data_IF_452983016488
#
_entry.id   IF_452983016488
#
_cell.length_a   1.000
_cell.length_b   1.000
_cell.length_c   1.000
_cell.angle_alpha   90.00
_cell.angle_beta   90.00
_cell.angle_gamma   90.00
#
_symmetry.space_group_name_H-M   'P 1'
#
loop_
_entity.id
_entity.type
_entity.pdbx_description
1 polymer ?
#
# COMPACT_ATOMS: atom_id res chain seq x y z
N UNK A 1 -11.16 4.53 -8.06
CA UNK A 1 -9.68 3.72 -8.53
C UNK A 1 -9.50 5.06 -7.49
N UNK A 2 -8.76 4.47 -6.45
CA UNK A 2 -8.25 5.62 -5.15
C UNK A 2 -6.41 5.56 -5.71
N UNK A 3 -6.38 6.74 -6.60
CA UNK A 3 -5.01 7.42 -6.41
C UNK A 3 -4.39 7.10 -4.88
N UNK A 4 -3.38 7.03 -3.97
CA UNK A 4 -3.38 7.24 -3.61
C UNK A 4 -1.62 8.49 -4.05
N UNK A 5 -2.46 9.72 -3.17
CA UNK A 5 -1.39 10.39 -3.71
C UNK A 5 0.26 10.06 -2.89
N UNK A 6 1.35 10.18 -3.40
CA UNK A 6 2.91 9.98 -2.81
C UNK A 6 2.51 11.27 -1.77
N UNK A 7 2.09 12.65 -1.94
CA UNK A 7 1.85 13.71 -1.74
C UNK A 7 1.55 14.01 -0.21
N UNK A 8 0.66 12.70 -0.23
CA UNK A 8 -0.16 12.26 1.15
C UNK A 8 1.14 11.72 2.00
N UNK A 9 1.72 10.95 1.58
CA UNK A 9 2.97 9.74 2.83
C UNK A 9 3.80 11.09 3.58
N UNK A 10 3.14 11.44 4.65
CA UNK A 10 4.06 12.07 5.82
C UNK A 10 4.56 10.65 6.19
N UNK A 11 5.76 11.21 6.47
CA UNK A 11 6.72 10.44 7.81
C UNK A 11 7.06 11.19 8.84
N UNK A 12 7.49 10.19 9.61
CA UNK A 12 7.61 11.35 10.94
C UNK A 12 8.75 12.11 11.52
N UNK A 13 9.21 12.40 10.71
CA UNK A 13 10.54 13.50 10.26
C UNK A 13 9.65 14.74 9.96
N UNK A 14 8.74 14.75 8.87
CA UNK A 14 7.83 15.66 8.37
C UNK A 14 6.85 16.49 9.42
N UNK A 15 6.38 15.25 9.86
CA UNK A 15 5.27 15.46 11.31
C UNK A 15 6.32 16.54 12.32
N UNK A 16 7.59 16.02 12.89
CA UNK A 16 8.02 16.61 13.73
C UNK A 16 8.50 17.64 13.44
N UNK A 17 9.00 18.07 12.39
CA UNK A 17 9.51 19.33 11.74
C UNK A 17 8.03 20.55 11.84
N UNK A 18 6.73 20.09 11.35
CA UNK A 18 5.74 21.13 11.64
C UNK A 18 5.35 21.07 13.38
N UNK A 19 5.43 20.37 13.99
CA UNK A 19 4.97 20.28 15.43
C UNK A 19 6.11 21.50 16.00
N UNK A 20 5.53 22.77 16.56
CA UNK A 20 3.86 22.67 17.53
C UNK A 20 3.00 23.01 16.91
N UNK A 21 1.70 22.46 16.67
CA UNK A 21 0.90 23.02 15.91
C UNK A 21 0.22 23.81 16.66
N UNK A 22 -0.65 25.33 16.16
CA UNK A 22 -0.97 26.04 16.75
C UNK A 22 -2.78 25.65 17.05
N UNK A 23 -3.10 24.89 16.25
CA UNK A 23 -4.49 24.52 16.03
C UNK A 23 -4.34 23.05 16.31
N UNK A 24 -5.75 22.37 17.75
CA UNK A 24 -5.32 21.46 18.22
C UNK A 24 -5.71 20.07 16.78
N UNK A 25 -7.21 20.36 16.44
CA UNK A 25 -8.16 19.80 15.09
C UNK A 25 -7.02 19.41 13.95
N UNK A 26 -6.45 20.45 13.49
CA UNK A 26 -5.19 20.18 12.28
C UNK A 26 -4.05 19.17 13.18
N UNK A 27 -3.59 19.21 14.49
CA UNK A 27 -2.11 18.67 15.34
C UNK A 27 -3.30 17.07 14.81
N UNK A 28 -4.31 16.39 15.31
CA UNK A 28 -5.31 15.61 15.39
C UNK A 28 -5.15 14.87 13.58
N UNK A 29 -5.56 15.35 12.92
CA UNK A 29 -5.99 15.38 11.36
C UNK A 29 -4.33 15.29 10.74
N UNK A 30 -3.62 15.65 11.27
CA UNK A 30 -2.26 15.08 10.78
C UNK A 30 -1.25 14.12 11.19
N UNK A 31 -1.69 14.08 12.42
CA UNK A 31 -1.44 12.97 13.54
C UNK A 31 -1.71 11.13 12.75
N UNK A 32 -3.14 11.59 12.31
CA UNK A 32 -4.10 10.39 11.68
C UNK A 32 -3.34 10.00 10.52
N UNK A 33 -2.89 11.14 9.42
CA UNK A 33 -1.56 10.33 8.62
C UNK A 33 -0.49 9.61 9.06
N UNK A 34 -0.45 9.58 9.96
CA UNK A 34 0.90 8.50 10.41
C UNK A 34 0.74 7.19 11.37
N UNK A 35 -0.61 7.45 11.95
CA UNK A 35 -0.59 6.63 13.10
C UNK A 35 -2.11 5.94 12.63
N UNK A 36 -2.56 4.46 12.80
CA UNK A 36 -3.94 4.20 12.98
C UNK A 36 -3.77 2.69 13.83
N UNK A 37 -4.74 3.09 14.45
CA UNK A 37 -4.94 2.03 16.37
C UNK A 37 -6.09 1.01 15.14
N UNK A 38 -5.37 -0.38 15.66
CA UNK A 38 -5.73 -1.57 14.95
C UNK A 38 -6.79 -2.14 16.09
N UNK A 39 -8.34 -2.28 16.44
CA UNK A 39 -9.49 -2.58 17.05
C UNK A 39 -9.42 -4.16 16.51
N UNK A 40 -8.70 -4.90 17.04
CA UNK A 40 -8.99 -6.59 16.62
C UNK A 40 -8.23 -7.35 17.68
N UNK A 41 -7.95 -8.78 18.07
CA UNK A 41 -6.95 -9.13 18.49
C UNK A 41 -5.66 -9.86 17.59
N UNK A 42 -5.14 -9.72 18.81
CA UNK A 42 -4.20 -8.79 19.26
C UNK A 42 -4.83 -7.11 18.68
N UNK A 43 -4.65 -6.29 19.66
CA UNK A 43 -4.91 -4.77 19.54
C UNK A 43 -3.34 -4.36 18.99
N UNK A 44 -3.23 -3.72 17.86
CA UNK A 44 -1.63 -3.12 17.10
C UNK A 44 -2.00 -1.78 17.18
N UNK A 45 -0.83 -1.11 16.38
CA UNK A 45 -1.23 0.13 15.69
C UNK A 45 -0.34 0.04 14.42
N UNK A 46 -0.64 1.03 13.35
CA UNK A 46 -0.04 0.95 12.43
C UNK A 46 0.60 2.40 12.33
N UNK A 47 2.14 2.22 11.81
CA UNK A 47 2.96 3.37 11.96
C UNK A 47 3.34 3.87 10.14
N UNK A 48 2.98 4.74 9.71
CA UNK A 48 3.45 5.07 8.32
C UNK A 48 4.41 5.66 8.65
N UNK A 49 5.77 5.50 8.28
CA UNK A 49 7.16 5.95 7.42
C UNK A 49 7.60 6.08 6.15
N UNK A 50 8.46 7.14 6.15
CA UNK A 50 8.79 6.59 4.61
C UNK A 50 10.26 6.21 4.79
N UNK A 51 10.34 4.52 3.77
CA UNK A 51 11.47 4.18 3.86
C UNK A 51 12.55 4.80 2.96
N UNK A 52 13.40 5.32 4.08
CA UNK A 52 14.66 6.08 3.08
C UNK A 52 15.43 5.38 1.68
N UNK A 53 15.74 4.22 2.38
CA UNK A 53 16.28 3.38 1.68
C UNK A 53 15.82 2.77 0.24
N UNK A 54 14.61 2.51 0.07
CA UNK A 54 14.02 2.31 -1.08
C UNK A 54 13.24 3.48 -1.45
N UNK A 55 13.56 4.53 -0.80
CA UNK A 55 12.38 6.00 -1.50
C UNK A 55 10.88 5.68 -1.73
N UNK A 56 10.12 4.74 -0.30
CA UNK A 56 8.46 4.65 -0.86
C UNK A 56 7.90 4.74 0.82
N UNK A 57 6.62 4.72 0.37
CA UNK A 57 6.23 4.78 1.63
C UNK A 57 6.15 3.06 2.11
N UNK A 58 6.35 3.38 3.69
CA UNK A 58 6.31 2.33 4.42
C UNK A 58 4.99 2.43 5.38
N UNK A 59 4.60 0.93 5.80
CA UNK A 59 3.47 1.08 6.88
C UNK A 59 4.36 -0.23 8.05
N UNK A 60 4.60 -0.28 9.08
CA UNK A 60 5.03 -0.52 10.23
C UNK A 60 4.22 -1.18 11.00
N UNK A 61 3.66 -2.64 11.77
CA UNK A 61 2.49 -3.11 12.63
C UNK A 61 3.60 -2.82 14.14
N UNK A 62 2.92 -1.96 14.76
CA UNK A 62 4.01 -2.01 16.12
C UNK A 62 3.11 -2.58 17.11
N UNK A 63 3.47 -2.57 18.13
CA UNK A 63 2.69 -2.95 19.66
C UNK A 63 3.05 -1.50 20.37
N UNK A 64 1.84 -1.52 21.30
CA UNK A 64 1.71 -0.41 21.82
C UNK A 64 2.76 0.42 22.85
N UNK A 65 3.31 -0.98 23.52
CA UNK A 65 4.47 -0.26 23.88
C UNK A 65 5.70 0.26 22.85
N UNK A 66 6.05 0.31 21.53
CA UNK A 66 6.94 0.68 20.92
C UNK A 66 6.40 1.98 20.20
N UNK A 67 5.04 2.13 19.70
CA UNK A 67 3.85 3.31 19.26
C UNK A 67 4.35 4.50 20.58
N UNK A 68 4.11 3.94 21.73
CA UNK A 68 4.16 5.03 23.13
C UNK A 68 5.54 5.72 23.06
N UNK A 69 6.39 4.52 22.92
CA UNK A 69 8.24 5.33 23.13
C UNK A 69 8.12 6.11 22.10
N UNK A 70 7.52 6.31 20.56
CA UNK A 70 8.01 6.75 19.65
C UNK A 70 7.28 8.40 19.79
N UNK A 71 5.78 8.04 20.02
CA UNK A 71 4.60 8.87 20.09
C UNK A 71 4.90 10.30 21.30
N UNK A 72 5.87 9.52 22.46
CA UNK A 72 5.77 10.96 23.63
C UNK A 72 6.96 11.56 23.60
N UNK A 73 8.16 11.15 22.95
CA UNK A 73 8.77 11.98 21.92
C UNK A 73 8.78 13.26 21.01
N UNK A 74 7.44 13.36 20.52
CA UNK A 74 7.00 14.56 19.84
C UNK A 74 6.11 15.20 20.64
N UNK A 75 6.20 16.64 20.73
CA UNK A 75 5.52 17.25 21.81
C UNK A 75 4.60 18.50 20.55
N UNK A 76 3.19 17.97 20.45
CA UNK A 76 2.56 18.60 19.50
C UNK A 76 1.62 19.40 19.14
N UNK A 77 1.04 19.98 20.37
CA UNK A 77 0.65 20.93 20.26
C UNK A 77 0.24 21.57 22.04
N UNK A 78 0.24 22.95 22.03
CA UNK A 78 -0.42 23.62 23.56
C UNK A 78 -1.41 23.76 23.61
N UNK A 79 -2.06 22.86 24.40
CA UNK A 79 -3.25 23.69 25.45
C UNK A 79 -3.66 24.43 26.67
N UNK A 80 -3.66 25.44 26.62
CA UNK A 80 -3.90 26.12 28.26
C UNK A 80 -2.22 26.19 28.18
N UNK A 81 -1.52 25.94 29.84
CA UNK A 81 -0.49 25.87 30.18
C UNK A 81 0.20 24.68 29.87
N UNK A 82 -0.32 23.54 29.33
CA UNK A 82 -0.10 22.18 28.97
C UNK A 82 0.49 22.04 27.33
N UNK A 83 1.68 21.16 27.39
CA UNK A 83 1.69 21.08 26.39
C UNK A 83 1.61 19.27 25.92
N UNK A 84 0.91 18.92 25.40
CA UNK A 84 0.50 17.67 24.79
C UNK A 84 1.45 16.71 23.83
N UNK A 85 1.88 15.46 24.26
CA UNK A 85 2.75 14.82 22.88
C UNK A 85 1.55 14.19 22.23
N UNK A 86 2.15 13.42 21.19
CA UNK A 86 1.29 12.31 19.91
C UNK A 86 0.91 11.67 21.01
N UNK A 87 1.05 10.95 21.77
CA UNK A 87 0.50 10.10 22.35
C UNK A 87 -0.81 10.22 23.42
N UNK A 88 -0.66 11.56 23.69
CA UNK A 88 -1.30 11.83 24.55
C UNK A 88 -3.01 12.37 23.71
N UNK A 89 -2.52 13.01 22.35
CA UNK A 89 -3.64 13.11 22.01
C UNK A 89 -4.50 11.92 21.04
N UNK A 90 -3.95 10.92 20.50
CA UNK A 90 -4.44 9.44 20.00
C UNK A 90 -5.00 9.16 20.95
N UNK A 91 -4.59 8.80 22.40
CA UNK A 91 -5.53 8.41 23.29
C UNK A 91 -6.96 8.85 23.63
N UNK A 92 -6.67 10.20 23.63
CA UNK A 92 -8.12 11.38 23.89
C UNK A 92 -8.91 11.33 22.68
N UNK A 93 -8.39 10.53 21.73
CA UNK A 93 -9.03 10.26 20.34
C UNK A 93 -8.97 9.08 19.82
N UNK A 94 -8.56 7.92 20.20
CA UNK A 94 -8.92 6.96 19.94
C UNK A 94 -9.66 6.31 18.97
N UNK A 95 -10.59 6.49 19.30
CA UNK A 95 -11.80 6.36 18.30
C UNK A 95 -11.75 7.24 16.45
N UNK A 96 -10.95 8.44 16.90
CA UNK A 96 -10.90 8.89 15.82
C UNK A 96 -9.73 8.27 14.68
N UNK A 97 -8.83 7.12 15.56
CA UNK A 97 -7.59 7.02 15.05
C UNK A 97 -7.78 4.97 14.56
N UNK A 98 -9.36 4.60 14.84
CA UNK A 98 -9.39 3.24 14.99
C UNK A 98 -9.80 2.75 13.78
N UNK A 99 -9.23 1.30 13.21
CA UNK A 99 -10.00 1.05 12.46
C UNK A 99 -10.16 -0.96 12.97
N UNK A 100 -11.43 -1.20 12.42
CA UNK A 100 -11.43 -3.02 12.70
C UNK A 100 -10.41 -4.07 12.37
N UNK A 101 -9.34 -3.69 11.55
CA UNK A 101 -8.72 -5.06 11.51
C UNK A 101 -7.62 -4.21 9.86
N UNK A 102 -6.77 -5.09 9.34
CA UNK A 102 -5.74 -5.05 8.58
C UNK A 102 -6.43 -5.84 7.42
N UNK A 103 -6.26 -5.32 6.34
CA UNK A 103 -6.67 -6.27 4.99
C UNK A 103 -5.53 -5.99 4.12
N UNK A 104 -5.48 -7.13 3.47
CA UNK A 104 -4.39 -6.87 1.83
C UNK A 104 -4.59 -5.44 1.12
N UNK A 105 -6.43 -5.56 0.95
CA UNK A 105 -6.57 -4.63 -0.41
C UNK A 105 -8.37 -4.89 0.36
N UNK A 106 -8.80 -3.63 0.64
CA UNK A 106 -10.20 -3.25 0.70
C UNK A 106 -10.78 -1.75 0.46
N UNK A 107 -11.82 -1.57 0.33
CA UNK A 107 -12.37 -0.01 -0.40
C UNK A 107 -13.00 0.15 1.13
N UNK A 108 -13.38 -0.49 2.16
CA UNK A 108 -13.70 0.28 3.10
C UNK A 108 -13.38 1.10 3.90
N UNK A 109 -13.65 1.96 4.61
CA UNK A 109 -13.08 2.59 5.85
C UNK A 109 -12.46 2.29 6.64
N UNK A 110 -13.33 0.88 7.12
CA UNK A 110 -13.04 0.21 8.80
C UNK A 110 -12.06 -0.26 8.62
N UNK A 111 -11.58 -0.66 7.91
CA UNK A 111 -10.58 -1.53 7.50
C UNK A 111 -8.71 -0.79 6.84
N UNK A 112 -8.21 -1.09 7.39
CA UNK A 112 -6.61 -0.52 6.95
C UNK A 112 -5.89 -1.54 6.02
N UNK A 113 -5.94 -0.58 4.30
CA UNK A 113 -5.56 -1.62 3.58
C UNK A 113 -3.85 -1.48 3.49
N UNK A 114 -3.19 -3.30 3.11
CA UNK A 114 -1.70 -2.51 3.09
C UNK A 114 -1.14 -2.53 1.73
N UNK A 115 -2.38 -2.80 0.88
CA UNK A 115 -1.98 -2.45 -0.54
C UNK A 115 -2.10 -1.33 -0.90
N UNK A 116 -1.21 -0.57 -1.53
CA UNK A 116 -1.38 0.88 -1.91
C UNK A 116 -0.94 1.36 -3.17
N UNK A 117 -1.72 0.28 -4.11
CA UNK A 117 -1.71 0.99 -5.66
C UNK A 117 -0.55 0.11 -6.30
N UNK A 118 -0.42 -0.17 -7.70
CA UNK A 118 0.98 -0.67 -8.54
C UNK A 118 1.82 0.56 -9.07
N UNK A 119 2.66 0.20 -8.64
CA UNK A 119 4.17 0.84 -9.67
C UNK A 119 3.50 1.36 -11.24
N UNK A 120 2.69 0.45 -11.70
CA UNK A 120 2.58 0.79 -13.34
C UNK A 120 1.86 2.43 -12.99
N UNK A 121 0.48 2.37 -12.19
CA UNK A 121 0.03 3.28 -12.09
C UNK A 121 0.52 5.27 -12.33
N UNK A 122 2.20 4.98 -11.78
CA UNK A 122 2.66 5.79 -11.64
C UNK A 122 3.47 6.12 -12.84
N UNK A 123 2.95 5.56 -14.05
CA UNK A 123 3.91 5.32 -15.56
C UNK A 123 2.99 6.04 -16.47
N UNK A 124 3.80 7.21 -16.90
CA UNK A 124 2.61 7.94 -18.56
C UNK A 124 2.81 6.54 -19.26
N UNK A 125 1.24 6.41 -19.92
CA UNK A 125 0.93 5.57 -21.09
C UNK A 125 1.97 5.55 -21.95
N UNK A 126 2.57 4.82 -22.78
CA UNK A 126 3.05 4.77 -24.45
C UNK A 126 2.11 4.22 -25.44
N UNK A 127 1.96 3.74 -26.00
CA UNK A 127 1.32 3.26 -27.39
C UNK A 127 2.38 2.38 -27.79
N UNK A 128 1.86 1.08 -28.29
CA UNK A 128 2.63 0.30 -28.90
C UNK A 128 4.07 -0.55 -27.85
N UNK A 129 4.12 0.01 -26.67
CA UNK A 129 5.17 -0.55 -25.62
C UNK A 129 4.88 -2.16 -25.71
N UNK A 130 3.63 -2.85 -25.68
CA UNK A 130 3.07 -3.56 -25.12
C UNK A 130 3.10 -4.69 -26.09
N UNK A 131 3.01 -4.39 -27.09
CA UNK A 131 2.66 -5.02 -28.54
C UNK A 131 3.65 -6.50 -28.72
N UNK A 132 5.12 -6.28 -28.31
CA UNK A 132 5.88 -7.02 -28.82
C UNK A 132 6.07 -8.18 -27.98
N UNK A 133 5.21 -8.25 -26.40
CA UNK A 133 4.79 -8.74 -25.42
C UNK A 133 3.37 -9.37 -26.02
N UNK A 134 2.46 -8.84 -26.18
CA UNK A 134 0.77 -9.77 -26.55
C UNK A 134 1.68 -10.65 -27.46
N UNK A 135 2.40 -10.22 -29.16
CA UNK A 135 2.68 -11.11 -29.69
C UNK A 135 3.49 -12.44 -29.18
N UNK A 136 4.61 -12.29 -28.35
CA UNK A 136 5.21 -13.55 -27.53
C UNK A 136 4.35 -14.24 -26.67
N UNK A 137 2.99 -13.58 -26.58
CA UNK A 137 1.88 -14.48 -25.46
C UNK A 137 1.06 -14.81 -26.29
N UNK A 138 0.66 -14.37 -27.44
CA UNK A 138 -0.20 -15.28 -28.45
C UNK A 138 0.42 -16.28 -29.22
N UNK A 139 1.41 -15.94 -29.90
CA UNK A 139 2.28 -16.98 -30.79
C UNK A 139 3.13 -17.79 -29.89
N UNK A 140 3.90 -17.76 -29.22
CA UNK A 140 4.72 -18.54 -28.49
C UNK A 140 4.34 -19.26 -26.89
N UNK A 141 3.92 -18.63 -25.84
CA UNK A 141 3.40 -18.83 -24.58
C UNK A 141 1.86 -19.84 -25.54
N UNK A 142 1.21 -19.31 -26.19
CA UNK A 142 -0.50 -19.94 -26.35
C UNK A 142 -0.34 -20.75 -28.15
N UNK A 143 0.89 -20.65 -28.76
CA UNK A 143 0.99 -21.82 -29.92
C UNK A 143 0.19 -21.09 -30.83
N UNK A 144 -0.46 -19.73 -30.88
CA UNK A 144 -1.80 -19.12 -31.55
C UNK A 144 -2.82 -19.28 -31.57
N UNK A 145 -2.92 -20.18 -30.52
CA UNK A 145 -4.37 -20.42 -29.88
C UNK A 145 -5.27 -19.07 -29.61
N UNK A 146 -6.07 -18.36 -30.23
CA UNK A 146 -6.97 -17.55 -29.45
C UNK A 146 -7.26 -17.54 -28.56
N UNK A 147 -7.93 -18.50 -28.11
CA UNK A 147 -9.27 -19.06 -27.02
C UNK A 147 -8.20 -18.90 -25.73
N UNK A 148 -6.97 -19.52 -25.52
CA UNK A 148 -6.17 -19.97 -24.83
C UNK A 148 -5.71 -18.35 -24.54
N UNK A 149 -5.35 -17.58 -25.78
CA UNK A 149 -4.84 -16.35 -25.46
C UNK A 149 -5.65 -15.32 -24.22
N UNK A 150 -7.11 -15.32 -25.09
CA UNK A 150 -8.17 -14.44 -24.38
C UNK A 150 -8.08 -14.75 -22.78
N UNK A 151 -7.87 -16.01 -23.10
CA UNK A 151 -7.96 -16.78 -21.53
C UNK A 151 -6.89 -16.10 -20.21
N UNK A 152 -5.40 -16.19 -20.96
CA UNK A 152 -4.53 -16.11 -20.29
C UNK A 152 -4.39 -14.57 -20.15
N UNK A 153 -4.72 -13.32 -20.68
CA UNK A 153 -5.03 -12.10 -20.42
C UNK A 153 -6.03 -12.10 -19.38
N UNK A 154 -7.54 -12.38 -19.61
CA UNK A 154 -8.34 -12.88 -18.81
C UNK A 154 -7.61 -13.04 -17.11
N UNK A 155 -6.91 -14.00 -17.25
CA UNK A 155 -6.45 -14.46 -16.03
C UNK A 155 -5.70 -13.29 -14.97
N UNK A 156 -4.71 -12.86 -16.52
CA UNK A 156 -3.76 -11.62 -15.64
C UNK A 156 -4.43 -10.29 -15.50
N UNK A 157 -5.71 -10.46 -16.05
CA UNK A 157 -6.04 -9.06 -15.73
C UNK A 157 -6.92 -8.95 -14.68
N UNK A 158 -7.61 -10.50 -14.37
CA UNK A 158 -8.69 -10.43 -13.06
C UNK A 158 -7.44 -10.48 -11.93
N UNK A 159 -6.34 -11.12 -11.66
CA UNK A 159 -4.84 -10.30 -11.05
C UNK A 159 -4.79 -9.24 -10.51
N UNK A 160 -4.77 -8.13 -11.53
CA UNK A 160 -4.68 -6.71 -11.17
C UNK A 160 -5.65 -6.05 -11.07
N UNK A 161 -6.66 -6.17 -11.78
CA UNK A 161 -8.54 -5.47 -10.98
C UNK A 161 -8.65 -5.46 -9.94
N UNK A 162 -8.70 -6.96 -9.51
CA UNK A 162 -8.85 -8.17 -7.95
C UNK A 162 -7.71 -8.34 -7.19
N UNK A 163 -7.18 -7.36 -6.78
CA UNK A 163 -6.41 -7.64 -5.59
C UNK A 163 -6.57 -8.39 -4.46
N UNK A 164 -7.44 -8.26 -4.24
CA UNK A 164 -7.61 -8.99 -3.12
C UNK A 164 -8.21 -10.46 -3.31
N UNK A 165 -8.80 -10.95 -4.32
CA UNK A 165 -9.50 -12.21 -4.97
C UNK A 165 -7.99 -13.39 -5.57
N UNK A 166 -8.08 -14.21 -4.80
CA UNK A 166 -7.05 -15.45 -5.74
C UNK A 166 -8.38 -15.90 -7.07
N UNK A 167 -7.23 -16.26 -7.60
CA UNK A 167 -7.70 -16.76 -8.68
C UNK A 167 -7.43 -18.68 -8.67
N UNK A 168 -9.17 -19.23 -8.75
CA UNK A 168 -8.81 -20.63 -8.21
C UNK A 168 -8.39 -21.46 -9.12
N UNK A 169 -7.61 -20.98 -10.58
CA UNK A 169 -6.88 -21.69 -11.39
C UNK A 169 -5.54 -21.53 -11.24
N UNK A 170 -4.68 -22.65 -11.94
CA UNK A 170 -3.61 -22.02 -11.96
C UNK A 170 -2.98 -22.34 -13.60
N UNK A 171 -2.32 -21.82 -13.54
CA UNK A 171 -1.40 -21.85 -15.55
C UNK A 171 -0.12 -22.54 -15.34
N UNK A 172 -0.27 -23.58 -16.15
CA UNK A 172 0.84 -24.67 -16.12
C UNK A 172 0.97 -24.39 -18.13
N UNK A 173 2.37 -23.55 -17.42
CA UNK A 173 3.09 -23.50 -19.05
C UNK A 173 4.51 -24.32 -19.28
N UNK A 174 4.07 -25.17 -20.24
CA UNK A 174 5.09 -26.06 -20.82
C UNK A 174 5.67 -25.76 -21.91
N UNK A 175 7.06 -26.25 -22.26
CA UNK A 175 7.89 -25.88 -23.35
C UNK A 175 9.40 -26.49 -23.14
N UNK A 176 10.19 -25.79 -24.27
CA UNK A 176 11.57 -26.20 -24.78
C UNK A 176 12.21 -25.19 -23.82
N UNK A 177 13.16 -25.40 -23.24
CA UNK A 177 13.93 -24.42 -23.14
C UNK A 177 14.18 -23.20 -23.86
N UNK A 178 14.57 -22.15 -23.68
CA UNK A 178 14.86 -20.88 -24.31
C UNK A 178 13.41 -20.60 -25.25
N UNK A 179 12.33 -20.95 -24.67
CA UNK A 179 11.38 -20.14 -25.23
C UNK A 179 10.70 -18.63 -24.55
N UNK A 180 11.43 -18.03 -23.57
CA UNK A 180 10.78 -16.91 -23.23
C UNK A 180 9.82 -17.26 -22.45
N UNK A 181 9.52 -18.27 -21.62
CA UNK A 181 8.76 -18.43 -20.23
C UNK A 181 8.46 -17.83 -19.23
N UNK A 182 10.95 -18.06 -18.55
CA UNK A 182 10.71 -17.12 -17.46
C UNK A 182 10.82 -15.59 -17.77
N UNK A 183 11.10 -15.09 -19.09
CA UNK A 183 10.78 -13.71 -19.26
C UNK A 183 9.68 -13.43 -19.18
N UNK A 184 8.34 -14.14 -19.66
CA UNK A 184 6.94 -14.05 -19.19
C UNK A 184 7.12 -13.78 -18.17
N UNK A 185 7.36 -14.62 -16.90
CA UNK A 185 6.64 -14.68 -15.70
C UNK A 185 7.56 -13.60 -14.59
N UNK A 186 8.92 -14.35 -15.00
CA UNK A 186 9.85 -13.41 -13.96
C UNK A 186 10.03 -11.76 -14.45
N UNK A 187 10.24 -11.66 -15.87
CA UNK A 187 10.84 -10.16 -15.90
C UNK A 187 9.39 -8.94 -16.12
N UNK A 188 8.72 -10.09 -16.51
CA UNK A 188 7.51 -8.70 -16.58
C UNK A 188 6.91 -8.38 -15.64
N UNK A 189 5.97 -9.74 -15.46
CA UNK A 189 5.11 -9.80 -14.25
C UNK A 189 5.04 -10.11 -12.87
N UNK A 190 6.05 -10.18 -12.85
CA UNK A 190 6.54 -10.70 -11.02
C UNK A 190 7.23 -8.65 -10.60
N UNK A 191 7.30 -8.12 -11.75
CA UNK A 191 7.61 -6.57 -11.62
C UNK A 191 6.43 -5.58 -11.42
N UNK A 192 5.66 -6.26 -11.64
CA UNK A 192 4.14 -5.17 -11.76
C UNK A 192 3.77 -5.34 -9.97
#
# INVERSE_FOLDING_TARGET
MYRIDVSDFYDFQAFRNMCPFRDYNKAVENLKRLVIYVDSAPECYVMKEWDVVFNKPKATIVSEQECKQKLKKIKVVQVGMKMLDAWDILLSKLEDFSVRGIKFYTPSPNFYSIFTGYKYEQVEWKENVIEAWLDHVKEIICNGNERVYEYILCWFANILQHPSAKNETALIVIGKQGTGKNTFFTDILCKL
#
